data_IF_787300152386
#
_entry.id   IF_787300152386
#
_cell.length_a   1.000
_cell.length_b   1.000
_cell.length_c   1.000
_cell.angle_alpha   90.00
_cell.angle_beta   90.00
_cell.angle_gamma   90.00
#
_symmetry.space_group_name_H-M   'P 1'
#
loop_
_entity.id
_entity.type
_entity.pdbx_description
1 polymer ?
#
# COMPACT_ATOMS: atom_id res chain seq x y z
N UNK A 1 -4.14 -0.68 12.84
CA UNK A 1 -3.19 0.48 12.75
C UNK A 1 -2.15 0.04 12.29
N UNK A 2 -1.03 0.56 12.01
CA UNK A 2 0.09 0.23 11.62
C UNK A 2 1.40 -0.36 12.83
N UNK A 3 1.53 -1.73 12.51
CA UNK A 3 2.07 -2.23 13.37
C UNK A 3 3.22 -2.47 12.76
N UNK A 4 4.50 -2.58 14.31
CA UNK A 4 5.80 -1.81 13.95
C UNK A 4 6.59 -3.87 13.94
N UNK A 5 7.77 -4.36 13.04
CA UNK A 5 8.12 -5.33 13.78
C UNK A 5 9.89 -5.26 13.33
N UNK A 6 10.21 -5.30 14.61
CA UNK A 6 11.85 -4.45 15.18
C UNK A 6 12.68 -5.66 14.51
N UNK A 7 12.53 -7.19 14.28
CA UNK A 7 12.62 -8.07 13.62
C UNK A 7 12.95 -8.08 12.34
N UNK A 8 12.04 -7.20 11.70
CA UNK A 8 11.94 -6.76 10.17
C UNK A 8 13.41 -5.92 9.48
N UNK A 9 13.92 -6.99 8.50
CA UNK A 9 15.41 -6.14 8.19
C UNK A 9 14.89 -4.97 7.51
N UNK A 10 13.90 -4.82 6.75
CA UNK A 10 12.97 -3.06 6.65
C UNK A 10 13.15 -2.24 7.50
N UNK A 11 13.50 -0.53 7.24
CA UNK A 11 13.66 0.08 8.13
C UNK A 11 12.57 0.35 8.41
N UNK A 12 12.53 1.22 9.40
CA UNK A 12 10.99 1.82 10.27
C UNK A 12 10.08 2.19 9.43
N UNK A 13 10.71 3.20 8.81
CA UNK A 13 9.61 4.02 8.00
C UNK A 13 9.08 3.50 7.18
N UNK A 14 9.73 2.34 6.24
CA UNK A 14 9.07 1.62 5.42
C UNK A 14 8.11 0.80 5.81
N UNK A 15 8.30 0.16 6.94
CA UNK A 15 7.48 -0.67 7.74
C UNK A 15 5.86 0.25 7.73
N UNK A 16 6.52 1.52 7.76
CA UNK A 16 4.77 2.69 8.10
C UNK A 16 4.65 3.10 7.22
N UNK A 17 5.52 3.53 6.09
CA UNK A 17 4.55 3.50 4.81
C UNK A 17 3.80 2.38 3.90
N UNK A 18 4.25 0.67 4.26
CA UNK A 18 3.87 -0.53 3.31
C UNK A 18 2.39 -0.51 4.24
N UNK A 19 2.67 -0.49 5.80
CA UNK A 19 1.46 -0.98 6.50
C UNK A 19 0.09 0.47 6.39
N UNK A 20 0.65 1.63 5.93
CA UNK A 20 -0.48 2.82 5.49
C UNK A 20 -1.27 2.37 4.01
N UNK A 21 -0.32 1.66 3.16
CA UNK A 21 -0.69 1.65 1.96
C UNK A 21 -1.66 0.13 1.63
N UNK A 22 -1.16 -0.89 2.40
CA UNK A 22 -1.91 -2.16 2.71
C UNK A 22 -3.55 -1.58 3.40
N UNK A 23 -3.22 -0.47 3.93
CA UNK A 23 -4.66 -0.25 5.00
C UNK A 23 -5.64 0.47 3.74
N UNK A 24 -4.77 0.72 2.78
CA UNK A 24 -5.53 2.07 1.93
C UNK A 24 -6.16 0.81 1.23
N UNK A 25 -5.13 0.03 0.20
CA UNK A 25 -5.78 -0.96 -0.57
C UNK A 25 -6.92 -1.97 -0.13
N UNK A 26 -6.81 -2.35 1.24
CA UNK A 26 -8.08 -2.88 1.85
C UNK A 26 -8.84 -2.51 2.03
N UNK A 27 -9.34 -0.72 1.70
CA UNK A 27 -10.26 -0.23 2.30
C UNK A 27 -10.57 0.28 3.72
N UNK A 28 -8.94 0.15 4.31
CA UNK A 28 -9.61 0.04 6.00
C UNK A 28 -9.22 1.79 5.95
N UNK A 29 -8.47 1.98 5.19
CA UNK A 29 -8.33 3.90 4.81
C UNK A 29 -9.17 4.06 3.75
N UNK A 30 -9.80 5.64 3.84
CA UNK A 30 -10.19 5.69 2.90
C UNK A 30 -10.25 7.01 1.97
N UNK A 31 -10.77 7.56 0.99
CA UNK A 31 -10.22 8.72 0.41
C UNK A 31 -10.83 10.10 1.86
N UNK A 32 -10.72 10.46 2.03
CA UNK A 32 -10.56 11.74 2.79
C UNK A 32 -10.54 10.93 4.33
N UNK A 33 -10.33 10.32 4.40
CA UNK A 33 -9.98 9.68 5.97
C UNK A 33 -8.62 10.40 6.69
N UNK A 34 -8.30 10.92 7.95
CA UNK A 34 -7.34 11.48 8.32
C UNK A 34 -6.67 10.99 8.95
N UNK A 35 -5.51 11.00 8.96
CA UNK A 35 -3.97 10.46 9.25
C UNK A 35 -4.11 11.20 10.89
N UNK A 36 -3.10 10.42 11.98
CA UNK A 36 -3.03 11.18 12.80
C UNK A 36 -1.92 11.83 12.40
N UNK A 37 -1.49 13.07 13.08
CA UNK A 37 -0.69 13.64 12.94
C UNK A 37 0.83 12.75 13.34
N UNK A 38 2.29 13.63 12.23
CA UNK A 38 3.36 13.43 12.99
C UNK A 38 3.42 12.86 14.53
N UNK A 39 3.26 14.41 15.50
CA UNK A 39 3.76 13.65 16.81
C UNK A 39 2.56 12.88 17.37
N UNK A 40 1.52 12.95 16.93
CA UNK A 40 0.57 11.61 17.81
C UNK A 40 0.83 10.36 17.46
N UNK A 41 1.29 9.68 15.89
CA UNK A 41 1.42 8.84 15.29
C UNK A 41 3.06 8.46 16.04
N UNK A 42 3.80 9.25 15.83
CA UNK A 42 4.96 8.71 17.09
C UNK A 42 5.00 8.69 18.37
N UNK A 43 4.14 9.47 19.00
CA UNK A 43 4.05 9.45 20.22
C UNK A 43 3.39 7.79 20.54
N UNK A 44 2.21 7.21 19.43
CA UNK A 44 1.30 5.57 19.74
C UNK A 44 2.48 5.19 19.51
N UNK A 45 3.65 5.28 18.17
CA UNK A 45 4.63 3.97 18.33
C UNK A 45 6.02 4.32 19.01
N UNK A 46 6.16 5.55 19.91
CA UNK A 46 6.93 5.76 20.79
C UNK A 46 8.56 5.75 19.99
N UNK A 47 8.22 6.29 18.92
CA UNK A 47 9.18 6.36 17.36
C UNK A 47 9.39 7.63 16.97
N UNK A 48 10.97 8.14 17.17
CA UNK A 48 11.62 8.98 16.63
C UNK A 48 10.47 9.75 15.40
N UNK A 49 9.83 10.93 15.63
CA UNK A 49 8.51 12.22 15.10
C UNK A 49 9.72 12.38 13.07
N UNK A 50 11.13 12.86 13.44
CA UNK A 50 11.55 12.35 11.74
C UNK A 50 11.65 10.86 11.24
N UNK A 51 10.96 9.83 11.62
CA UNK A 51 11.24 8.60 10.93
C UNK A 51 9.75 8.69 10.87
N UNK A 52 8.82 9.58 11.41
CA UNK A 52 7.21 9.51 10.72
C UNK A 52 7.19 10.01 9.80
N UNK A 53 7.88 11.34 9.87
CA UNK A 53 7.99 12.53 8.89
C UNK A 53 8.71 11.86 7.53
N UNK A 54 9.50 11.22 7.59
CA UNK A 54 9.96 10.53 6.15
C UNK A 54 9.16 9.42 5.73
N UNK A 55 8.42 9.26 6.56
CA UNK A 55 7.45 8.17 5.59
C UNK A 55 6.30 8.77 5.63
N UNK A 56 5.55 9.64 6.23
CA UNK A 56 4.73 10.70 5.56
C UNK A 56 5.16 11.35 4.04
N UNK A 57 6.49 11.78 4.40
CA UNK A 57 6.57 12.31 3.04
C UNK A 57 6.49 11.54 1.60
N UNK A 58 7.22 10.13 1.92
CA UNK A 58 6.92 9.22 1.10
C UNK A 58 5.76 9.00 0.67
N UNK A 59 4.64 8.63 1.32
CA UNK A 59 3.50 8.65 1.28
C UNK A 59 2.68 9.91 -0.29
N UNK A 60 3.65 10.62 0.84
CA UNK A 60 2.75 11.98 -0.08
C UNK A 60 3.16 12.06 -1.35
N UNK A 61 4.72 12.12 -1.14
CA UNK A 61 5.29 12.24 -3.06
C UNK A 61 4.91 10.75 -3.75
N UNK A 62 4.22 9.67 -3.39
CA UNK A 62 3.64 9.07 -3.94
C UNK A 62 2.27 8.72 -4.46
N UNK A 63 1.71 10.30 -3.91
CA UNK A 63 0.55 10.78 -3.95
C UNK A 63 -1.09 9.36 -3.44
N UNK A 64 0.00 8.98 -1.95
CA UNK A 64 -1.63 8.26 -1.11
C UNK A 64 -2.17 8.98 -0.54
N UNK A 65 -0.91 10.14 0.45
CA UNK A 65 -2.03 11.25 1.42
C UNK A 65 -1.37 12.48 0.69
N UNK A 66 -2.11 13.45 1.11
CA UNK A 66 -2.37 14.81 1.10
C UNK A 66 -2.15 15.36 2.30
N UNK A 67 -1.29 16.50 2.57
CA UNK A 67 -0.90 17.66 3.40
C UNK A 67 -1.58 18.51 3.18
N UNK A 68 -2.93 18.86 4.57
CA UNK A 68 -3.34 19.96 4.22
C UNK A 68 -3.35 21.38 5.08
N UNK A 69 -2.63 22.27 4.61
CA UNK A 69 -2.36 23.39 5.84
C UNK A 69 -3.00 23.94 6.92
N UNK A 70 -2.98 23.45 7.87
CA UNK A 70 -3.63 24.52 9.05
C UNK A 70 -4.81 22.89 9.24
N UNK A 71 -4.69 21.78 8.97
CA UNK A 71 -6.03 20.56 9.04
C UNK A 71 -5.58 19.03 8.94
N UNK A 72 -4.23 18.73 8.44
CA UNK A 72 -3.14 17.70 8.70
C UNK A 72 -3.43 17.05 7.39
N UNK A 73 -2.91 15.40 7.49
CA UNK A 73 -2.90 14.96 6.17
C UNK A 73 -4.09 13.86 6.33
N UNK A 74 -4.24 13.67 4.76
CA UNK A 74 -6.02 12.98 4.24
C UNK A 74 -5.53 12.12 3.56
N UNK A 75 -5.95 10.74 3.41
CA UNK A 75 -5.83 9.98 2.60
C UNK A 75 -6.78 10.21 1.39
N UNK A 76 -5.81 9.97 0.28
CA UNK A 76 -6.18 10.57 -0.96
C UNK A 76 -6.53 9.06 -2.07
N UNK A 77 -6.65 8.30 -1.33
CA UNK A 77 -6.76 6.82 -2.02
C UNK A 77 -5.44 5.73 -2.95
N UNK A 78 -6.20 5.05 -3.27
CA UNK A 78 -4.91 4.35 -4.48
C UNK A 78 -4.54 5.09 -5.65
N UNK A 79 -3.28 5.60 -5.37
CA UNK A 79 -2.64 6.57 -6.95
C UNK A 79 -3.48 6.08 -7.74
N UNK A 80 -3.47 6.92 -9.15
CA UNK A 80 -3.91 5.87 -10.34
C UNK A 80 -2.59 5.82 -11.24
N UNK A 81 -2.53 4.77 -11.64
CA UNK A 81 -1.09 4.92 -12.65
C UNK A 81 -1.20 5.51 -14.42
N UNK A 82 -0.50 5.64 -14.95
CA UNK A 82 -0.81 5.85 -16.05
C UNK A 82 -0.92 4.20 -16.69
N UNK A 83 -1.32 4.67 -18.55
CA UNK A 83 -1.21 3.08 -19.26
C UNK A 83 -0.02 2.80 -19.44
N UNK A 84 1.27 4.09 -19.99
CA UNK A 84 2.36 3.53 -19.81
C UNK A 84 3.48 2.69 -18.21
N UNK A 85 2.95 3.48 -17.39
CA UNK A 85 2.93 2.52 -16.24
C UNK A 85 2.66 0.94 -15.56
N UNK A 86 1.30 0.87 -16.29
CA UNK A 86 0.47 -0.36 -16.11
C UNK A 86 0.69 -1.16 -17.14
N UNK A 87 1.66 -1.07 -18.19
CA UNK A 87 1.75 -1.96 -19.08
C UNK A 87 3.02 -3.03 -18.91
N UNK A 88 3.99 -3.32 -18.15
CA UNK A 88 4.50 -3.72 -17.75
C UNK A 88 4.24 -4.59 -16.90
N UNK A 89 3.43 -4.14 -16.33
CA UNK A 89 2.55 -5.18 -14.72
C UNK A 89 1.91 -5.98 -15.89
N UNK A 90 0.93 -5.71 -17.18
CA UNK A 90 -0.08 -6.63 -17.34
C UNK A 90 0.59 -7.68 -18.44
N UNK A 91 2.14 -6.50 -19.09
CA UNK A 91 2.98 -8.08 -19.28
C UNK A 91 3.51 -8.82 -18.65
N UNK A 92 3.38 -8.55 -17.60
CA UNK A 92 4.47 -9.27 -16.69
C UNK A 92 2.97 -10.23 -16.10
N UNK A 93 1.70 -10.05 -16.22
CA UNK A 93 0.59 -10.54 -15.82
C UNK A 93 0.52 -11.75 -16.84
N UNK A 94 0.26 -11.70 -18.15
CA UNK A 94 0.38 -11.97 -19.51
C UNK A 94 1.48 -13.18 -19.30
N UNK A 95 2.44 -13.13 -18.98
CA UNK A 95 3.37 -14.41 -19.24
C UNK A 95 3.08 -15.27 -18.20
N UNK A 96 3.09 -14.56 -16.87
CA UNK A 96 2.62 -15.69 -16.05
C UNK A 96 1.45 -16.59 -16.39
N UNK A 97 0.30 -15.74 -16.68
CA UNK A 97 -1.00 -16.44 -16.63
C UNK A 97 -1.07 -17.39 -18.12
N UNK A 98 0.22 -17.09 -19.30
CA UNK A 98 0.25 -18.14 -20.05
C UNK A 98 1.36 -19.31 -19.75
N UNK A 99 2.30 -19.08 -18.74
CA UNK A 99 3.49 -20.18 -18.12
C UNK A 99 1.69 -21.11 -17.14
N UNK A 100 0.46 -20.48 -16.50
CA UNK A 100 0.30 -21.48 -15.23
C UNK A 100 -0.77 -22.39 -16.50
N UNK A 101 -1.67 -21.58 -17.72
CA UNK A 101 -2.24 -22.49 -18.28
C UNK A 101 -1.47 -23.58 -19.37
N UNK A 102 -0.41 -23.39 -19.15
CA UNK A 102 0.22 -24.39 -20.25
C UNK A 102 1.14 -25.28 -19.16
N UNK A 103 1.21 -25.32 -17.99
CA UNK A 103 1.19 -25.99 -16.63
C UNK A 103 -0.18 -26.76 -16.26
N UNK A 104 -1.37 -26.66 -17.20
CA UNK A 104 -2.58 -27.07 -16.33
C UNK A 104 -3.67 -26.44 -15.55
N UNK A 105 -3.06 -25.31 -15.16
CA UNK A 105 -3.70 -24.50 -14.77
C UNK A 105 -5.04 -24.10 -15.00
N UNK A 106 -6.56 -24.33 -15.12
CA UNK A 106 -7.25 -23.66 -16.21
C UNK A 106 -7.96 -22.09 -16.21
N UNK A 107 -8.53 -21.81 -16.63
CA UNK A 107 -9.11 -20.25 -16.94
C UNK A 107 -9.83 -20.28 -15.71
N UNK A 108 -10.43 -20.94 -15.33
CA UNK A 108 -11.98 -20.73 -14.03
C UNK A 108 -10.85 -20.90 -13.10
N UNK A 109 -9.87 -21.27 -12.74
CA UNK A 109 -8.54 -21.09 -11.79
C UNK A 109 -8.50 -19.60 -11.30
N UNK A 110 -7.48 -18.64 -12.63
CA UNK A 110 -7.06 -17.85 -13.08
C UNK A 110 -8.59 -17.11 -12.61
N UNK A 111 -9.32 -16.83 -13.20
CA UNK A 111 -10.51 -16.55 -12.71
C UNK A 111 -10.81 -16.14 -11.70
N UNK A 112 -10.90 -17.31 -10.76
CA UNK A 112 -11.47 -17.00 -9.52
C UNK A 112 -10.39 -16.43 -8.62
N UNK A 113 -9.16 -16.67 -9.15
CA UNK A 113 -8.06 -15.72 -7.86
C UNK A 113 -8.07 -14.56 -8.28
N UNK A 114 -8.28 -14.14 -9.21
CA UNK A 114 -8.57 -12.54 -9.78
C UNK A 114 -9.69 -12.24 -8.70
N UNK A 115 -10.71 -12.85 -8.63
CA UNK A 115 -11.82 -12.49 -8.27
C UNK A 115 -11.96 -12.95 -6.47
N UNK A 116 -10.55 -12.73 -5.71
CA UNK A 116 -10.30 -12.67 -4.34
C UNK A 116 -9.98 -14.09 -3.66
N UNK A 117 -9.59 -15.11 -4.42
CA UNK A 117 -9.96 -16.11 -4.02
C UNK A 117 -8.21 -16.78 -3.40
N UNK A 118 -7.59 -15.48 -3.27
CA UNK A 118 -6.39 -15.96 -2.80
C UNK A 118 -6.73 -15.50 -1.28
N UNK A 119 -7.30 -15.15 -0.56
CA UNK A 119 -7.87 -15.03 0.78
C UNK A 119 -8.33 -16.14 1.60
N UNK A 120 -8.28 -16.82 0.67
CA UNK A 120 -8.01 -18.43 1.91
C UNK A 120 -7.60 -18.76 3.03
N UNK A 121 -6.75 -17.95 2.94
CA UNK A 121 -5.57 -18.33 3.78
C UNK A 121 -6.04 -18.79 5.04
#
# INVERSE_FOLDING_TARGET
MVQLNYRDARPIYTQITDGFRDQILAGILQNGDRLPSVRELAQQLSINPNTIQRAYRELEMQGWIATVAGKGCFVCGVPQMTSKEQQPLLDSFDKAAAALLALGVTREELIKRLQGGNQDA
#
